data_IF_160885560842
#
_entry.id   IF_160885560842
#
_cell.length_a   1.000
_cell.length_b   1.000
_cell.length_c   1.000
_cell.angle_alpha   90.00
_cell.angle_beta   90.00
_cell.angle_gamma   90.00
#
_symmetry.space_group_name_H-M   'P 1'
#
loop_
_entity.id
_entity.type
_entity.pdbx_description
1 polymer ?
#
# COMPACT_ATOMS: atom_id res chain seq x y z
N UNK A 1 -1.03 -6.48 7.06
CA UNK A 1 -1.78 -6.45 8.05
C UNK A 1 -2.67 -7.46 8.12
N UNK A 2 -3.47 -7.39 8.65
CA UNK A 2 -5.15 -7.65 8.40
C UNK A 2 -6.13 -6.57 8.75
N UNK A 3 -7.12 -6.10 8.33
CA UNK A 3 -7.68 -4.72 8.43
C UNK A 3 -7.86 -3.81 9.50
N UNK A 4 -7.87 -4.55 10.58
CA UNK A 4 -7.57 -3.37 11.92
C UNK A 4 -6.42 -2.77 12.25
N UNK A 5 -5.23 -3.91 11.68
CA UNK A 5 -3.88 -3.58 11.68
C UNK A 5 -3.29 -2.22 10.32
N UNK A 6 -4.02 -2.43 9.78
CA UNK A 6 -4.49 -0.85 8.66
C UNK A 6 -4.47 0.11 8.98
N UNK A 7 -5.62 -0.16 9.16
CA UNK A 7 -6.73 1.19 9.92
C UNK A 7 -5.85 2.10 11.56
N UNK A 8 -5.39 1.00 12.10
CA UNK A 8 -4.29 1.45 13.10
C UNK A 8 -3.59 2.21 12.81
N UNK A 9 -2.50 1.56 12.24
CA UNK A 9 -0.68 2.57 11.02
C UNK A 9 -1.55 3.87 10.66
N UNK A 10 -3.02 3.45 9.62
CA UNK A 10 -3.13 4.83 9.00
C UNK A 10 -3.62 6.22 10.06
N UNK A 11 -4.74 5.68 10.95
CA UNK A 11 -4.84 6.47 12.55
C UNK A 11 -3.72 7.38 12.61
N UNK A 12 -2.68 6.51 12.77
CA UNK A 12 -1.33 6.99 13.55
C UNK A 12 -0.87 8.33 12.26
N UNK A 13 -0.56 8.14 11.58
CA UNK A 13 -0.66 8.61 10.29
C UNK A 13 -1.19 9.94 9.56
N UNK A 14 -2.58 9.77 10.08
CA UNK A 14 -3.66 10.80 10.05
C UNK A 14 -3.14 11.87 11.16
N UNK A 15 -3.13 11.19 12.33
CA UNK A 15 -3.01 12.22 13.37
C UNK A 15 -2.12 12.85 13.41
N UNK A 16 -0.52 12.56 13.12
CA UNK A 16 0.75 12.76 12.93
C UNK A 16 0.63 14.58 11.61
N UNK A 17 -0.05 13.52 10.51
CA UNK A 17 -0.29 14.68 9.55
C UNK A 17 -1.07 16.01 9.88
N UNK A 18 -2.23 15.77 10.19
CA UNK A 18 -3.31 16.55 10.64
C UNK A 18 -2.84 17.57 11.67
N UNK A 19 -2.32 17.26 12.59
CA UNK A 19 -1.46 17.88 13.29
C UNK A 19 -0.72 18.87 13.19
N UNK A 20 -0.05 18.40 12.01
CA UNK A 20 1.62 19.37 11.24
C UNK A 20 1.14 20.13 10.54
N UNK A 21 0.03 19.47 9.30
CA UNK A 21 -0.52 20.29 8.23
C UNK A 21 -1.82 19.78 7.89
N UNK A 22 -3.24 20.92 8.54
CA UNK A 22 -4.45 20.07 8.41
C UNK A 22 -5.07 20.32 6.82
N UNK A 23 -4.28 21.57 6.02
CA UNK A 23 -4.49 21.34 4.76
C UNK A 23 -4.16 20.18 3.59
N UNK A 24 -2.70 20.21 4.22
CA UNK A 24 -2.39 18.68 3.56
C UNK A 24 -3.01 17.40 3.26
N UNK A 25 -3.56 17.61 4.90
CA UNK A 25 -4.41 15.79 5.14
C UNK A 25 -5.97 16.44 4.11
N UNK A 26 -6.49 17.66 4.36
CA UNK A 26 -7.50 17.40 3.45
C UNK A 26 -7.74 17.50 2.03
N UNK A 27 -6.33 18.03 1.34
CA UNK A 27 -6.30 17.72 0.36
C UNK A 27 -5.66 16.35 -0.28
N UNK A 28 -5.18 15.48 0.83
CA UNK A 28 -5.16 14.37 0.13
C UNK A 28 -6.33 13.30 0.31
N UNK A 29 -7.31 13.62 1.45
CA UNK A 29 -8.29 13.15 1.39
C UNK A 29 -9.33 13.37 0.20
N UNK A 30 -8.80 14.39 -0.27
CA UNK A 30 -10.10 14.64 -1.58
C UNK A 30 -9.25 13.81 -2.65
N UNK A 31 -7.76 13.39 -3.11
CA UNK A 31 -6.97 13.03 -4.13
C UNK A 31 -7.74 11.29 -3.31
N UNK A 32 -8.12 11.02 -2.47
CA UNK A 32 -8.33 9.67 -2.33
C UNK A 32 -9.41 9.43 -2.61
N UNK A 33 -10.42 10.59 -2.80
CA UNK A 33 -11.88 10.31 -3.06
C UNK A 33 -12.51 9.81 -4.37
N UNK A 34 -11.08 9.96 -5.36
CA UNK A 34 -11.61 9.49 -6.90
C UNK A 34 -12.00 8.16 -7.15
N UNK A 35 -11.13 7.22 -6.64
CA UNK A 35 -11.84 6.12 -6.32
C UNK A 35 -12.73 5.86 -5.02
N UNK A 36 -13.51 6.75 -4.56
CA UNK A 36 -14.30 6.26 -3.13
C UNK A 36 -15.60 5.37 -3.50
N UNK A 37 -16.45 5.97 -5.14
CA UNK A 37 -17.03 5.04 -5.02
C UNK A 37 -16.66 3.31 -5.73
N UNK A 38 -15.85 3.14 -6.11
CA UNK A 38 -14.85 1.68 -5.65
C UNK A 38 -14.62 1.30 -4.31
N UNK A 39 -14.73 1.42 -3.57
CA UNK A 39 -14.27 1.60 -2.28
C UNK A 39 -15.58 1.27 -1.00
N UNK A 40 -15.03 0.59 0.29
CA UNK A 40 -15.83 0.54 1.27
C UNK A 40 -15.82 2.04 2.42
N UNK A 41 -14.85 2.85 1.49
CA UNK A 41 -15.11 4.29 2.51
C UNK A 41 -15.99 4.36 3.15
N UNK A 42 -15.93 5.27 4.48
CA UNK A 42 -17.10 5.94 5.01
C UNK A 42 -16.35 7.40 5.51
N UNK A 43 -16.71 7.73 6.58
CA UNK A 43 -16.25 8.83 7.39
C UNK A 43 -14.98 8.95 7.94
N UNK A 44 -13.83 8.35 7.62
CA UNK A 44 -12.76 8.22 7.33
C UNK A 44 -12.22 8.05 6.80
N UNK A 45 -12.16 8.32 5.19
CA UNK A 45 -11.46 7.77 3.99
C UNK A 45 -10.05 7.43 3.95
N UNK A 46 -9.11 8.25 4.74
CA UNK A 46 -7.69 8.22 4.83
C UNK A 46 -7.07 7.24 5.36
N UNK A 47 -8.31 6.26 6.42
CA UNK A 47 -7.60 5.38 7.45
C UNK A 47 -8.65 4.12 6.71
N UNK A 48 -9.54 4.04 5.75
CA UNK A 48 -10.44 3.19 5.60
C UNK A 48 -9.83 2.79 4.16
N UNK A 49 -9.31 3.82 3.33
CA UNK A 49 -8.66 3.54 2.24
C UNK A 49 -7.53 2.92 2.27
N UNK A 50 -6.89 2.31 4.06
CA UNK A 50 -5.44 1.44 4.30
C UNK A 50 -6.07 -0.35 4.02
N UNK A 51 -7.19 -0.32 3.77
CA UNK A 51 -7.77 -1.95 3.25
C UNK A 51 -8.27 -2.15 2.04
N UNK A 52 -8.21 -0.75 1.44
CA UNK A 52 -8.21 -1.28 -0.19
C UNK A 52 -8.12 -1.96 -1.13
N UNK A 53 -6.38 -2.16 -1.34
CA UNK A 53 -5.41 -3.15 -1.60
C UNK A 53 -5.74 -4.66 -1.28
N UNK A 54 -6.58 -4.79 -0.25
CA UNK A 54 -6.97 -6.13 -0.22
C UNK A 54 -7.99 -6.32 -0.50
N UNK A 55 -8.90 -5.62 -0.39
CA UNK A 55 -10.17 -5.55 -1.03
C UNK A 55 -10.43 -5.84 -2.48
N UNK A 56 -9.76 -5.16 -3.48
CA UNK A 56 -9.92 -5.37 -4.60
C UNK A 56 -9.65 -6.67 -5.35
N UNK A 57 -8.96 -7.29 -4.75
CA UNK A 57 -8.40 -8.89 -4.78
C UNK A 57 -10.00 -9.39 -5.30
N UNK A 58 -11.13 -9.20 -3.99
CA UNK A 58 -12.85 -9.48 -4.64
C UNK A 58 -13.58 -8.91 -5.47
N UNK A 59 -12.77 -8.15 -5.98
CA UNK A 59 -12.43 -7.88 -7.27
C UNK A 59 -12.12 -8.59 -8.70
N UNK A 60 -11.42 -9.35 -8.24
CA UNK A 60 -10.48 -9.90 -9.39
C UNK A 60 -9.50 -9.34 -9.98
N UNK A 61 -8.74 -7.98 -9.07
CA UNK A 61 -7.92 -7.63 -8.93
C UNK A 61 -6.27 -8.39 -8.18
N UNK A 62 -6.60 -9.88 -8.80
CA UNK A 62 -5.33 -10.47 -7.55
C UNK A 62 -4.18 -10.10 -8.69
N UNK A 63 -3.85 -9.30 -9.53
CA UNK A 63 -2.49 -9.33 -10.44
C UNK A 63 -1.34 -8.63 -9.13
N UNK A 64 -1.78 -7.63 -8.33
CA UNK A 64 -1.38 -6.39 -7.17
C UNK A 64 -0.85 -7.33 -6.03
N UNK A 65 -1.32 -9.12 -6.06
CA UNK A 65 -1.08 -9.60 -4.82
C UNK A 65 0.54 -9.80 -4.15
N UNK A 66 1.82 -9.50 -5.30
CA UNK A 66 2.92 -9.59 -4.85
C UNK A 66 3.32 -8.16 -4.09
N UNK A 67 2.71 -7.31 -4.35
CA UNK A 67 3.19 -6.01 -3.69
C UNK A 67 2.94 -5.93 -2.54
N UNK A 68 1.98 -6.79 -2.05
CA UNK A 68 1.73 -6.52 -0.28
C UNK A 68 3.02 -7.86 0.65
N UNK A 69 4.30 -8.04 0.02
CA UNK A 69 5.22 -9.03 0.84
C UNK A 69 6.71 -8.15 -0.30
N UNK A 70 7.25 -8.94 0.57
CA UNK A 70 8.75 -8.43 0.35
C UNK A 70 10.17 -9.97 0.90
N UNK A 71 9.58 -11.11 -0.08
CA UNK A 71 10.26 -12.38 0.32
C UNK A 71 11.54 -12.42 0.34
N UNK A 72 12.17 -11.71 0.78
CA UNK A 72 13.66 -11.98 1.50
C UNK A 72 13.98 -13.17 1.92
N UNK A 73 14.79 -13.58 1.15
CA UNK A 73 15.25 -15.09 1.26
C UNK A 73 16.11 -15.55 2.85
N UNK A 74 15.31 -16.28 3.85
CA UNK A 74 16.28 -16.40 4.89
C UNK A 74 16.86 -18.39 4.77
N UNK A 75 17.63 -18.49 4.61
CA UNK A 75 18.51 -19.54 4.31
C UNK A 75 19.02 -20.49 5.78
N UNK A 76 18.75 -21.63 5.99
CA UNK A 76 18.84 -22.45 7.12
C UNK A 76 19.91 -23.47 6.51
N UNK A 77 20.78 -23.53 7.62
CA UNK A 77 21.71 -24.67 7.09
C UNK A 77 21.95 -26.12 6.40
N UNK A 78 22.49 -25.72 5.25
CA UNK A 78 22.13 -26.94 4.81
C UNK A 78 21.05 -26.98 3.47
N UNK A 79 20.45 -26.18 3.67
CA UNK A 79 19.50 -25.79 2.07
C UNK A 79 20.53 -25.69 0.88
N UNK A 80 19.86 -26.18 -0.28
CA UNK A 80 21.05 -26.48 -1.49
C UNK A 80 20.08 -26.27 -2.57
N UNK A 81 19.08 -25.66 -2.40
CA UNK A 81 17.47 -25.00 -3.50
C UNK A 81 18.43 -23.78 -3.97
N UNK A 82 17.42 -23.50 -4.94
CA UNK A 82 17.65 -22.04 -5.95
C UNK A 82 16.25 -21.00 -4.76
N UNK A 83 16.75 -19.86 -4.49
CA UNK A 83 15.87 -18.67 -3.71
C UNK A 83 15.45 -18.12 -5.12
N UNK A 84 13.88 -17.38 -4.60
CA UNK A 84 12.96 -16.91 -5.78
C UNK A 84 13.21 -15.18 -4.65
N UNK A 85 13.58 -13.99 -5.53
CA UNK A 85 12.83 -12.80 -5.73
C UNK A 85 12.08 -12.70 -6.85
N UNK A 86 11.00 -11.76 -6.15
CA UNK A 86 9.53 -11.09 -6.88
C UNK A 86 10.39 -10.29 -7.40
N UNK A 87 10.49 -9.31 -8.20
CA UNK A 87 10.90 -8.37 -8.72
C UNK A 87 9.94 -7.23 -8.63
N UNK A 88 8.31 -7.50 -8.89
CA UNK A 88 7.33 -6.77 -8.66
C UNK A 88 6.75 -6.81 -6.74
N UNK A 89 7.79 -6.24 -5.89
CA UNK A 89 7.48 -6.54 -4.45
C UNK A 89 6.78 -4.86 -4.11
N UNK A 90 6.81 -5.22 -2.22
CA UNK A 90 5.80 -3.90 -1.84
C UNK A 90 7.12 -3.06 -1.85
N UNK A 91 8.39 -2.94 -1.58
CA UNK A 91 9.12 -2.22 -1.94
C UNK A 91 9.22 -1.46 -3.48
N UNK A 92 9.40 -2.25 -4.02
CA UNK A 92 9.01 -1.99 -5.86
C UNK A 92 7.76 -0.96 -6.00
N UNK A 93 6.25 -1.43 -5.45
CA UNK A 93 5.26 -0.85 -5.43
C UNK A 93 4.79 0.52 -4.59
N UNK A 94 5.67 0.71 -3.30
CA UNK A 94 6.21 1.49 -2.73
C UNK A 94 6.91 2.90 -3.56
N UNK A 95 7.76 2.08 -4.50
CA UNK A 95 8.68 3.27 -4.82
C UNK A 95 7.75 3.94 -5.97
N UNK A 96 7.01 3.13 -6.68
CA UNK A 96 6.27 3.26 -7.97
C UNK A 96 5.52 4.08 -7.60
N UNK A 97 4.91 4.12 -6.79
CA UNK A 97 3.26 5.10 -5.83
C UNK A 97 3.72 6.44 -5.74
N UNK A 98 5.16 6.24 -4.65
CA UNK A 98 5.59 8.11 -4.24
C UNK A 98 6.21 8.67 -5.80
N UNK A 99 6.65 7.81 -6.64
CA UNK A 99 7.34 8.46 -7.78
C UNK A 99 5.81 9.01 -8.61
N UNK A 100 5.00 8.29 -8.31
CA UNK A 100 3.14 8.50 -8.83
C UNK A 100 2.49 10.07 -8.61
N UNK A 101 2.88 10.19 -6.91
CA UNK A 101 2.31 11.07 -5.88
C UNK A 101 3.11 12.33 -6.21
N UNK A 102 4.17 12.43 -6.11
CA UNK A 102 5.57 13.37 -6.60
C UNK A 102 5.57 14.09 -8.02
N UNK A 103 4.77 13.21 -8.97
CA UNK A 103 4.12 13.35 -10.24
C UNK A 103 3.58 14.92 -10.97
N UNK A 104 4.55 16.03 -11.39
CA UNK A 104 3.72 17.27 -11.08
C UNK A 104 3.35 17.64 -12.38
N UNK A 105 3.88 17.13 -13.73
CA UNK A 105 3.13 17.50 -15.12
C UNK A 105 2.10 16.31 -15.15
N UNK A 106 0.76 16.70 -14.60
CA UNK A 106 -0.50 15.83 -15.08
C UNK A 106 -0.78 16.23 -16.12
N UNK A 107 -0.63 14.85 -17.23
CA UNK A 107 -0.97 15.07 -18.74
C UNK A 107 -1.54 13.89 -18.88
N UNK A 108 -2.73 13.37 -18.58
CA UNK A 108 -3.48 12.53 -18.85
C UNK A 108 -4.64 12.38 -18.68
N UNK A 109 -5.61 11.79 -19.39
CA UNK A 109 -7.42 11.80 -19.11
C UNK A 109 -7.80 11.82 -17.83
N UNK A 110 -6.77 11.15 -16.84
CA UNK A 110 -7.17 10.96 -16.11
C UNK A 110 -6.53 11.04 -14.22
N UNK A 111 -5.90 12.07 -14.01
CA UNK A 111 -4.64 12.05 -13.35
C UNK A 111 -5.09 11.57 -11.70
N UNK A 112 -6.42 11.77 -11.62
CA UNK A 112 -7.00 11.43 -10.59
C UNK A 112 -7.49 10.17 -9.86
N UNK A 113 -7.61 9.17 -10.88
CA UNK A 113 -7.38 7.69 -10.71
C UNK A 113 -5.79 7.31 -10.01
N UNK A 114 -4.79 7.53 -10.93
CA UNK A 114 -3.87 7.56 -10.75
C UNK A 114 -2.59 7.75 -9.41
N UNK A 115 -3.59 8.76 -8.79
CA UNK A 115 -3.00 9.61 -7.37
C UNK A 115 -3.64 8.96 -6.61
N UNK A 116 -4.64 8.59 -6.50
CA UNK A 116 -5.81 7.67 -5.26
C UNK A 116 -5.53 6.37 -5.40
N UNK A 117 -5.44 5.67 -6.65
CA UNK A 117 -4.37 4.19 -6.24
C UNK A 117 -3.46 4.52 -5.83
N UNK A 118 -2.61 5.55 -5.90
CA UNK A 118 -0.78 5.69 -5.34
C UNK A 118 -1.13 6.12 -3.88
N UNK A 119 -2.27 6.69 -3.56
CA UNK A 119 -2.39 6.35 -1.86
C UNK A 119 -3.11 5.30 -1.88
N UNK A 120 -4.11 5.18 -1.83
CA UNK A 120 -4.42 3.66 -1.25
C UNK A 120 -3.37 2.65 -1.35
N UNK A 121 -2.65 2.22 -2.50
CA UNK A 121 -1.70 1.08 -1.87
C UNK A 121 -0.37 1.88 -1.28
N UNK A 122 -0.17 3.07 -1.18
CA UNK A 122 1.09 3.71 -0.35
C UNK A 122 0.41 3.18 1.45
N UNK A 123 -0.58 3.67 1.66
CA UNK A 123 -1.27 4.12 2.73
C UNK A 123 -1.21 2.27 3.06
N UNK A 124 -1.45 1.53 2.36
CA UNK A 124 -1.65 -0.16 3.01
C UNK A 124 0.05 -0.62 3.38
N UNK A 125 0.61 -0.81 1.66
CA UNK A 125 2.01 -0.91 1.89
C UNK A 125 2.80 -1.00 3.03
N UNK A 126 2.93 0.46 3.10
CA UNK A 126 3.81 1.05 4.64
C UNK A 126 3.43 0.17 5.66
N UNK A 127 2.51 -0.44 6.16
CA UNK A 127 1.60 -1.05 7.08
C UNK A 127 2.03 -2.85 6.62
N UNK A 128 2.01 -3.20 4.99
CA UNK A 128 2.57 -4.55 4.78
C UNK A 128 4.21 -4.23 5.41
N UNK A 129 5.00 -3.67 4.87
CA UNK A 129 6.28 -3.59 5.37
C UNK A 129 6.59 -4.28 6.78
N UNK A 130 5.59 -3.40 7.81
CA UNK A 130 6.38 -3.35 8.81
C UNK A 130 5.40 -4.57 9.75
N UNK A 131 5.22 -6.09 8.84
CA UNK A 131 4.62 -6.79 9.49
C UNK A 131 5.42 -7.94 9.36
N UNK A 132 5.93 -8.45 10.26
CA UNK A 132 6.98 -9.57 10.26
C UNK A 132 6.92 -10.60 8.88
N UNK A 133 6.09 -10.76 8.85
CA UNK A 133 5.88 -12.64 8.21
C UNK A 133 5.27 -11.72 6.89
N UNK A 134 5.27 -10.41 6.43
CA UNK A 134 5.00 -10.27 5.04
C UNK A 134 6.66 -10.00 4.33
N UNK A 135 7.95 -10.10 5.50
CA UNK A 135 8.85 -9.53 4.95
C UNK A 135 10.27 -10.74 4.60
N UNK A 136 9.93 -12.24 5.33
CA UNK A 136 10.75 -13.02 5.17
C UNK A 136 9.91 -14.62 4.56
N UNK A 137 10.82 -15.03 3.90
CA UNK A 137 10.85 -16.87 3.18
C UNK A 137 12.15 -17.48 3.93
N UNK A 138 11.57 -18.75 4.74
CA UNK A 138 12.66 -19.34 4.99
C UNK A 138 12.21 -20.83 4.11
N UNK A 139 13.62 -20.61 3.73
CA UNK A 139 14.62 -22.02 2.85
C UNK A 139 14.93 -22.89 4.14
N UNK A 140 14.60 -24.19 4.45
CA UNK A 140 15.06 -25.32 5.00
C UNK A 140 14.61 -26.79 4.99
N UNK A 141 15.53 -27.52 5.10
CA UNK A 141 15.59 -29.00 4.33
C UNK A 141 14.23 -29.75 4.59
#
# INVERSE_FOLDING_TARGET
>A
FWSSGHMIVARIAYEQIKSINPTLMEQIEAEIGHLGQFSKDGNYPFVEASNWPDDIKELGMSQFSQWHVVRTPIIRDGYQGDTFEEPQNATWAINEMIQTLNFTEKKSIDAGFGVSFSWRFLIHLVGDIHQPLHTGTLYTK
#
